data_IF_524348360806
#
_entry.id   IF_524348360806
#
_cell.length_a   1.000
_cell.length_b   1.000
_cell.length_c   1.000
_cell.angle_alpha   90.00
_cell.angle_beta   90.00
_cell.angle_gamma   90.00
#
_symmetry.space_group_name_H-M   'P 1'
#
loop_
_entity.id
_entity.type
_entity.pdbx_description
1 polymer ?
#
# COMPACT_ATOMS: atom_id res chain seq x y z
N UNK A 1 26.62 11.75 1.75
CA UNK A 1 25.55 11.22 0.52
C UNK A 1 26.40 10.27 -0.18
N UNK A 2 27.48 9.40 -0.38
CA UNK A 2 27.31 8.42 -0.79
C UNK A 2 26.71 7.09 -0.18
N UNK A 3 27.11 6.63 1.39
CA UNK A 3 26.42 6.11 1.97
C UNK A 3 24.63 5.92 1.93
N UNK A 4 24.33 6.89 2.12
CA UNK A 4 22.93 7.02 1.74
C UNK A 4 22.33 6.32 0.31
N UNK A 5 22.86 6.87 -0.92
CA UNK A 5 22.05 6.44 -2.11
C UNK A 5 23.45 5.00 -2.34
N UNK A 6 23.74 4.29 -1.44
CA UNK A 6 24.25 2.82 -2.03
C UNK A 6 23.11 2.09 -1.11
N UNK A 7 22.41 2.50 0.10
CA UNK A 7 21.62 1.52 0.82
C UNK A 7 20.40 1.41 0.27
N UNK A 8 19.69 2.72 -0.83
CA UNK A 8 18.47 3.05 -1.00
C UNK A 8 18.82 2.02 -2.67
N UNK A 9 19.52 1.95 -3.15
CA UNK A 9 19.74 1.44 -4.14
C UNK A 9 20.06 -0.30 -3.88
N UNK A 10 20.20 -0.97 -2.95
CA UNK A 10 20.27 -1.91 -2.13
C UNK A 10 18.79 -2.41 -2.52
N UNK A 11 18.51 -1.83 -1.35
CA UNK A 11 16.63 -1.90 -0.98
C UNK A 11 15.79 -1.99 -2.35
N UNK A 12 15.66 -1.48 -2.86
CA UNK A 12 14.95 -1.24 -4.65
C UNK A 12 15.62 -2.95 -5.34
N UNK A 13 16.73 -3.01 -5.18
CA UNK A 13 17.31 -4.42 -5.93
C UNK A 13 16.33 -5.52 -5.08
N UNK A 14 16.68 -5.74 -3.93
CA UNK A 14 16.18 -6.68 -2.99
C UNK A 14 14.70 -6.55 -3.25
N UNK A 15 14.24 -5.58 -3.34
CA UNK A 15 12.35 -5.77 -3.33
C UNK A 15 12.02 -6.33 -5.00
N UNK A 16 12.87 -5.56 -5.47
CA UNK A 16 12.62 -6.27 -7.08
C UNK A 16 12.95 -7.62 -7.71
N UNK A 17 13.95 -8.12 -6.60
CA UNK A 17 14.38 -9.46 -6.67
C UNK A 17 13.53 -10.42 -6.06
N UNK A 18 12.54 -10.01 -4.82
CA UNK A 18 11.38 -10.88 -4.41
C UNK A 18 10.11 -10.21 -4.93
N UNK A 19 9.77 -9.10 -6.18
CA UNK A 19 9.01 -8.93 -6.80
C UNK A 19 9.01 -9.78 -8.37
N UNK A 20 10.20 -9.95 -8.74
CA UNK A 20 10.09 -11.01 -9.81
C UNK A 20 8.90 -11.96 -9.68
N UNK A 21 8.53 -12.69 -8.57
CA UNK A 21 7.89 -14.25 -8.99
C UNK A 21 6.44 -13.29 -8.24
N UNK A 22 6.19 -12.51 -8.54
CA UNK A 22 4.76 -11.94 -8.18
C UNK A 22 3.92 -12.33 -9.89
N UNK A 23 2.90 -13.07 -9.55
CA UNK A 23 2.09 -13.34 -11.03
C UNK A 23 0.49 -12.42 -11.00
N UNK A 24 0.30 -12.00 -11.86
CA UNK A 24 -1.06 -11.67 -12.49
C UNK A 24 -2.15 -12.84 -12.36
N UNK A 25 -3.11 -12.83 -11.29
CA UNK A 25 -4.14 -13.68 -11.68
C UNK A 25 -5.45 -12.92 -11.75
N UNK A 26 -6.02 -13.72 -12.31
CA UNK A 26 -7.28 -13.39 -13.28
C UNK A 26 -8.56 -13.84 -12.14
N UNK A 27 -9.29 -12.59 -11.20
CA UNK A 27 -9.88 -12.97 -10.78
C UNK A 27 -11.66 -13.63 -10.96
N UNK A 28 -11.57 -12.71 -12.84
CA UNK A 28 -13.33 -12.68 -13.69
C UNK A 28 -13.59 -11.18 -13.22
N UNK A 29 -12.48 -10.15 -12.94
CA UNK A 29 -12.27 -9.13 -12.28
C UNK A 29 -12.14 -8.21 -13.89
N UNK A 30 -12.14 -6.66 -13.88
CA UNK A 30 -11.82 -5.75 -14.72
C UNK A 30 -10.30 -5.98 -14.90
N UNK A 31 -9.65 -6.46 -13.70
CA UNK A 31 -8.11 -6.01 -13.79
C UNK A 31 -7.94 -7.36 -13.12
N UNK A 32 -6.59 -7.98 -13.55
CA UNK A 32 -5.62 -9.23 -12.36
C UNK A 32 -5.01 -8.57 -11.36
N UNK A 33 -5.25 -9.53 -10.22
CA UNK A 33 -4.38 -8.87 -8.98
C UNK A 33 -3.64 -9.83 -8.69
N UNK A 34 -2.35 -9.14 -7.81
CA UNK A 34 -1.20 -10.01 -7.71
C UNK A 34 -1.30 -10.89 -6.57
N UNK A 35 -0.72 -11.80 -6.69
CA UNK A 35 -0.89 -13.46 -5.78
C UNK A 35 -0.07 -12.93 -4.54
N UNK A 36 0.70 -11.99 -5.07
CA UNK A 36 1.73 -11.35 -3.51
C UNK A 36 1.30 -9.94 -3.29
N UNK A 37 1.76 -9.48 -1.93
CA UNK A 37 2.11 -7.95 -1.70
C UNK A 37 3.49 -7.79 -2.20
N UNK A 38 3.56 -6.23 -2.05
CA UNK A 38 4.84 -6.31 -3.68
C UNK A 38 5.87 -5.93 -2.20
N UNK A 39 6.74 -6.49 -2.08
CA UNK A 39 8.09 -6.82 -1.17
C UNK A 39 7.28 -7.86 -0.17
N UNK A 40 6.68 -8.85 -0.37
CA UNK A 40 6.80 -9.86 0.04
C UNK A 40 7.62 -10.73 0.04
N UNK A 41 7.52 -12.01 0.65
CA UNK A 41 8.54 -13.10 0.63
C UNK A 41 7.87 -14.30 1.96
N UNK A 42 8.12 -15.46 1.60
CA UNK A 42 7.17 -16.62 2.21
C UNK A 42 5.97 -16.60 2.91
N UNK A 43 4.89 -15.13 2.51
CA UNK A 43 4.10 -15.13 2.57
C UNK A 43 3.99 -14.20 3.20
N UNK A 44 4.41 -13.69 4.10
CA UNK A 44 4.99 -12.48 4.99
C UNK A 44 5.06 -10.79 4.12
N UNK A 45 4.66 -10.09 4.41
CA UNK A 45 5.21 -8.58 3.43
C UNK A 45 6.19 -8.04 4.79
N UNK A 46 7.50 -7.77 4.26
CA UNK A 46 8.79 -7.42 4.43
C UNK A 46 8.74 -6.03 4.14
N UNK A 47 8.30 -5.56 3.12
CA UNK A 47 8.40 -4.14 2.53
C UNK A 47 6.85 -3.72 3.28
N UNK A 48 6.77 -2.08 3.31
CA UNK A 48 6.11 -0.96 3.69
C UNK A 48 6.59 0.31 2.82
N UNK A 49 5.47 0.90 2.44
CA UNK A 49 5.26 1.43 1.20
C UNK A 49 4.93 2.94 1.92
N UNK A 50 5.46 4.27 2.54
CA UNK A 50 4.65 5.51 2.65
C UNK A 50 3.97 5.92 1.47
N UNK A 51 2.51 6.61 1.39
CA UNK A 51 2.11 7.06 -0.24
C UNK A 51 2.52 7.77 -1.17
N UNK A 52 2.45 7.49 -2.46
CA UNK A 52 3.15 8.19 -3.29
C UNK A 52 4.87 8.31 -2.78
N UNK A 53 5.78 7.34 -2.26
CA UNK A 53 6.78 6.73 -2.27
C UNK A 53 7.15 5.33 -2.70
N UNK A 54 7.91 5.54 -3.67
CA UNK A 54 7.46 4.07 -4.59
C UNK A 54 9.20 2.95 -3.86
N UNK A 55 9.75 4.22 -3.08
CA UNK A 55 10.94 3.27 -2.56
C UNK A 55 10.45 2.86 -0.90
N UNK A 56 10.03 1.48 -1.45
CA UNK A 56 8.98 0.97 0.16
C UNK A 56 10.29 0.64 1.21
N UNK A 57 10.59 0.57 2.41
CA UNK A 57 11.38 0.48 3.56
C UNK A 57 10.98 -0.66 4.05
N UNK A 58 12.23 -1.30 4.46
CA UNK A 58 12.12 -3.04 5.22
C UNK A 58 11.78 -3.05 6.29
N UNK A 59 11.07 -3.26 7.22
CA UNK A 59 9.35 -3.69 8.45
C UNK A 59 10.98 -3.19 9.34
N UNK A 60 12.23 -3.24 9.40
CA UNK A 60 12.89 -3.43 10.61
C UNK A 60 13.21 -2.16 10.90
N UNK A 61 13.70 -1.51 9.85
CA UNK A 61 14.38 -0.12 9.52
C UNK A 61 12.93 0.87 9.25
N UNK A 62 11.53 0.92 8.94
CA UNK A 62 10.81 1.60 9.00
C UNK A 62 11.13 3.05 10.35
N UNK A 63 11.38 4.10 9.72
CA UNK A 63 11.23 5.31 10.37
C UNK A 63 10.61 6.14 9.49
N UNK A 64 9.49 6.55 9.94
CA UNK A 64 8.22 7.62 9.68
C UNK A 64 9.43 8.74 8.98
N UNK A 65 10.78 8.81 9.40
CA UNK A 65 11.46 9.63 9.04
C UNK A 65 11.94 10.10 7.33
N UNK A 66 11.72 9.25 7.03
CA UNK A 66 11.35 9.68 5.21
C UNK A 66 11.11 10.84 4.45
N UNK A 67 9.58 11.11 5.47
CA UNK A 67 9.43 12.63 4.93
C UNK A 67 10.30 13.42 4.91
N UNK A 68 10.86 14.35 3.68
CA UNK A 68 11.88 15.13 4.19
C UNK A 68 11.98 16.25 5.13
N UNK A 69 13.28 16.06 6.19
CA UNK A 69 13.36 16.66 7.54
C UNK A 69 12.74 18.01 7.94
N UNK A 70 12.21 18.72 6.92
CA UNK A 70 10.81 19.56 6.80
C UNK A 70 10.07 19.39 7.68
N UNK A 71 9.33 18.40 7.39
CA UNK A 71 8.16 17.65 8.73
C UNK A 71 8.62 17.07 9.72
N UNK A 72 10.33 16.50 9.99
CA UNK A 72 10.27 16.12 11.60
C UNK A 72 10.46 17.35 12.61
N UNK A 73 10.48 18.49 12.10
CA UNK A 73 10.86 19.46 13.14
C UNK A 73 9.86 20.47 13.84
N UNK A 74 8.18 19.72 13.16
CA UNK A 74 7.19 20.29 13.87
C UNK A 74 6.07 19.63 14.55
N UNK A 75 6.61 18.12 15.11
CA UNK A 75 5.63 17.51 15.23
C UNK A 75 4.90 18.12 17.20
N UNK A 76 3.66 18.91 16.42
CA UNK A 76 2.72 19.40 17.47
C UNK A 76 1.40 19.10 16.59
N UNK A 77 0.61 17.94 17.19
CA UNK A 77 -0.94 17.52 17.37
C UNK A 77 -2.04 18.55 16.78
N UNK A 78 -1.22 20.00 17.40
CA UNK A 78 -2.56 21.06 17.33
C UNK A 78 -2.10 21.88 16.41
N UNK A 79 -1.07 21.84 15.12
CA UNK A 79 -1.47 22.84 14.37
C UNK A 79 -1.22 22.38 13.00
N UNK A 80 -2.66 23.01 12.21
CA UNK A 80 -3.07 23.23 10.80
C UNK A 80 -2.08 23.36 9.57
N UNK A 81 -0.73 24.11 10.08
CA UNK A 81 0.33 23.83 9.27
C UNK A 81 1.27 22.70 8.56
N UNK A 82 0.67 21.71 9.47
CA UNK A 82 1.35 20.01 8.99
C UNK A 82 0.50 19.61 8.15
N UNK A 83 -0.58 19.76 8.19
CA UNK A 83 -1.83 19.15 7.24
C UNK A 83 -1.76 19.99 5.81
N UNK A 84 -1.46 21.49 5.91
CA UNK A 84 -1.27 22.23 4.43
C UNK A 84 0.07 21.31 3.55
N UNK A 85 1.17 21.43 4.49
CA UNK A 85 2.41 21.13 4.16
C UNK A 85 3.00 19.59 3.35
N UNK A 86 2.01 18.50 3.95
CA UNK A 86 1.75 17.28 3.37
C UNK A 86 0.75 17.45 1.96
N UNK A 87 -0.38 18.36 1.89
CA UNK A 87 -1.37 18.54 0.87
C UNK A 87 -0.46 19.06 -0.39
N UNK A 88 0.07 19.87 -0.14
CA UNK A 88 1.27 20.55 -1.14
C UNK A 88 2.12 19.59 -1.82
N UNK A 89 2.69 18.77 -0.72
CA UNK A 89 3.45 17.76 -1.39
C UNK A 89 2.90 16.73 -2.02
N UNK A 90 1.99 15.91 -1.73
CA UNK A 90 1.17 15.51 -2.03
C UNK A 90 0.44 15.73 -3.92
N UNK A 91 -0.05 16.99 -3.51
CA UNK A 91 -0.35 17.84 -5.28
C UNK A 91 0.81 17.99 -6.24
N UNK A 92 2.16 17.74 -6.04
CA UNK A 92 2.71 17.35 -7.30
C UNK A 92 3.13 15.22 -7.34
N UNK A 93 2.70 14.84 -6.62
CA UNK A 93 2.18 13.63 -6.76
C UNK A 93 1.05 13.00 -7.37
N UNK A 94 0.17 13.64 -7.48
CA UNK A 94 -1.52 13.18 -7.92
C UNK A 94 -1.51 14.14 -9.09
N UNK A 95 -2.22 13.23 -10.48
CA UNK A 95 -2.15 13.59 -11.54
C UNK A 95 -3.93 13.61 -11.75
N UNK A 96 -4.01 13.82 -12.96
CA UNK A 96 -5.87 14.03 -13.32
C UNK A 96 -6.39 12.89 -12.72
N UNK A 97 -7.88 13.64 -12.35
CA UNK A 97 -8.56 12.56 -11.23
C UNK A 97 -8.19 12.22 -10.40
N UNK A 98 -7.25 12.96 -9.70
CA UNK A 98 -6.34 12.30 -8.26
C UNK A 98 -6.41 10.97 -7.84
N UNK A 99 -5.37 10.83 -9.61
CA UNK A 99 -4.77 9.55 -9.50
C UNK A 99 -3.33 10.22 -9.06
N UNK A 100 -2.40 9.06 -8.23
CA UNK A 100 -0.84 8.90 -8.18
C UNK A 100 -0.32 8.73 -9.29
N UNK A 101 0.67 9.68 -9.65
CA UNK A 101 1.37 9.76 -11.13
C UNK A 101 2.00 8.18 -11.14
N UNK A 102 2.76 7.77 -12.23
CA UNK A 102 3.15 6.71 -12.37
C UNK A 102 4.47 6.68 -11.62
N UNK A 103 5.20 8.18 -11.46
CA UNK A 103 6.84 7.68 -11.04
C UNK A 103 6.84 7.65 -9.60
N UNK A 104 5.38 7.47 -8.79
CA UNK A 104 5.39 7.46 -7.32
C UNK A 104 4.74 6.44 -6.80
N UNK A 105 4.03 5.72 -7.71
CA UNK A 105 3.38 4.34 -7.42
C UNK A 105 4.13 3.45 -7.89
N UNK A 106 4.48 2.96 -6.46
CA UNK A 106 5.03 1.76 -5.99
C UNK A 106 5.33 0.46 -7.23
N UNK A 107 3.86 -0.02 -7.12
CA UNK A 107 3.77 -0.86 -8.52
C UNK A 107 4.64 -0.86 -9.61
N UNK A 108 4.00 0.59 -10.25
CA UNK A 108 4.32 0.52 -11.66
C UNK A 108 5.77 0.88 -11.44
N UNK A 109 6.58 1.36 -10.43
CA UNK A 109 7.98 2.10 -10.51
C UNK A 109 8.68 0.54 -10.39
N UNK A 110 8.58 -0.09 -9.27
CA UNK A 110 9.36 -1.32 -9.03
C UNK A 110 9.01 -2.72 -10.27
N UNK A 111 7.37 -2.85 -10.51
CA UNK A 111 6.42 -3.98 -10.97
C UNK A 111 7.23 -4.23 -12.49
N UNK A 112 7.03 -2.21 -13.37
CA UNK A 112 7.19 -2.33 -14.62
C UNK A 112 6.03 -2.64 -15.46
N UNK A 113 6.04 -2.20 -16.07
CA UNK A 113 4.72 -2.72 -17.31
C UNK A 113 3.60 -1.86 -17.08
N UNK A 114 2.64 -2.89 -16.86
CA UNK A 114 1.30 -2.77 -16.33
C UNK A 114 0.89 -2.78 -15.19
N UNK A 115 1.73 -3.15 -14.46
CA UNK A 115 1.47 -3.38 -12.73
C UNK A 115 1.01 -1.76 -12.23
N UNK A 116 0.11 -1.71 -11.40
CA UNK A 116 0.27 0.06 -10.85
C UNK A 116 -0.83 -0.86 -9.65
N UNK A 117 -0.41 0.57 -8.74
CA UNK A 117 -1.69 0.19 -7.30
C UNK A 117 -2.84 0.23 -7.72
N UNK A 118 -3.86 -0.35 -7.25
CA UNK A 118 -5.24 -0.56 -7.59
C UNK A 118 -6.13 1.17 -6.79
N UNK A 119 -6.84 1.32 -7.61
CA UNK A 119 -7.37 2.39 -7.28
C UNK A 119 -8.69 2.45 -6.73
N UNK A 120 -9.69 3.32 -6.25
CA UNK A 120 -11.13 3.08 -6.20
C UNK A 120 -12.09 2.18 -6.31
N UNK A 121 -11.90 2.15 -7.55
CA UNK A 121 -12.83 1.60 -8.86
C UNK A 121 -12.52 -0.63 -8.36
N UNK A 122 -11.23 -0.54 -8.65
CA UNK A 122 -10.58 -1.99 -8.40
C UNK A 122 -10.58 -2.24 -6.93
N UNK A 123 -10.59 -1.87 -5.95
CA UNK A 123 -11.14 -1.89 -4.75
C UNK A 123 -12.15 -2.39 -4.58
N UNK A 124 -13.69 -1.26 -4.93
CA UNK A 124 -14.82 -1.56 -5.03
C UNK A 124 -15.30 -2.89 -5.78
N UNK A 125 -14.55 -3.33 -6.85
CA UNK A 125 -15.06 -4.36 -7.78
C UNK A 125 -14.74 -5.33 -6.60
N UNK A 126 -13.51 -5.29 -6.53
CA UNK A 126 -12.64 -6.71 -5.41
C UNK A 126 -14.09 -6.95 -4.02
N UNK A 127 -14.56 -5.66 -3.68
CA UNK A 127 -15.12 -5.87 -2.21
C UNK A 127 -16.73 -6.70 -3.07
N UNK A 128 -17.10 -6.09 -4.16
CA UNK A 128 -18.30 -6.25 -4.29
C UNK A 128 -18.46 -7.59 -4.91
N UNK A 129 -17.91 -7.82 -5.61
CA UNK A 129 -17.63 -9.28 -6.35
C UNK A 129 -17.29 -10.65 -5.77
N UNK A 130 -16.02 -10.27 -5.09
CA UNK A 130 -15.29 -11.24 -4.53
C UNK A 130 -16.22 -11.88 -3.41
N UNK A 131 -15.71 -13.23 -2.94
CA UNK A 131 -15.79 -14.12 -1.54
C UNK A 131 -14.62 -13.66 -0.68
N UNK A 132 -15.02 -13.55 0.82
CA UNK A 132 -13.42 -13.66 1.70
C UNK A 132 -14.19 -14.19 2.64
N UNK A 133 -12.62 -15.26 3.08
CA UNK A 133 -12.89 -16.17 3.69
C UNK A 133 -11.13 -16.12 4.61
N UNK A 134 -11.66 -17.29 5.94
CA UNK A 134 -10.57 -16.86 6.74
C UNK A 134 -9.95 -18.06 5.75
N UNK A 135 -8.29 -18.03 6.09
CA UNK A 135 -7.55 -19.00 5.79
C UNK A 135 -6.30 -19.03 6.51
N UNK A 136 -4.88 -19.68 6.00
CA UNK A 136 -3.97 -20.06 6.80
C UNK A 136 -2.74 -20.06 5.64
N UNK A 137 -2.06 -19.37 5.16
CA UNK A 137 -0.56 -19.67 4.28
C UNK A 137 0.44 -19.99 5.57
N UNK A 138 1.14 -21.08 4.84
CA UNK A 138 2.26 -21.52 6.14
C UNK A 138 2.10 -21.39 7.24
N UNK A 139 0.94 -21.63 8.00
CA UNK A 139 0.50 -21.15 9.30
C UNK A 139 0.03 -20.17 9.57
N UNK A 140 0.39 -18.61 8.87
CA UNK A 140 -0.02 -17.64 9.43
C UNK A 140 -1.70 -16.93 8.38
N UNK A 141 -2.43 -16.47 9.93
CA UNK A 141 -3.83 -16.36 9.82
C UNK A 141 -4.01 -15.01 7.87
N UNK A 142 -4.56 -15.63 7.12
CA UNK A 142 -4.96 -14.26 6.17
C UNK A 142 -6.13 -14.33 5.25
N UNK A 143 -6.51 -13.42 4.52
CA UNK A 143 -8.13 -13.47 4.27
C UNK A 143 -7.33 -14.42 2.72
N UNK A 144 -8.54 -15.30 2.41
CA UNK A 144 -8.63 -15.99 0.99
C UNK A 144 -9.84 -15.20 0.58
N UNK A 145 -9.48 -14.92 -0.62
CA UNK A 145 -10.11 -13.92 -1.62
C UNK A 145 -10.22 -14.44 -2.88
N UNK A 146 -12.06 -14.91 -3.17
CA UNK A 146 -12.71 -15.89 -4.72
C UNK A 146 -13.10 -15.23 -5.10
N UNK A 147 -12.62 -15.13 -6.60
CA UNK A 147 -13.64 -14.40 -7.46
C UNK A 147 -14.38 -14.61 -8.17
N UNK A 148 -15.33 -14.20 -9.08
CA UNK A 148 -16.80 -14.70 -9.86
C UNK A 148 -16.28 -16.01 -10.94
N UNK A 149 -14.68 -16.00 -11.25
CA UNK A 149 -14.40 -17.37 -11.94
C UNK A 149 -14.05 -18.42 -10.91
N UNK A 150 -13.68 -18.57 -9.77
CA UNK A 150 -13.40 -19.54 -9.37
C UNK A 150 -11.90 -19.35 -8.96
N UNK A 151 -11.27 -18.31 -9.36
CA UNK A 151 -9.75 -17.85 -8.98
C UNK A 151 -9.57 -17.58 -7.49
N UNK A 152 -8.48 -17.75 -7.07
CA UNK A 152 -8.22 -16.98 -5.67
C UNK A 152 -6.65 -15.97 -5.49
N UNK A 153 -6.92 -15.42 -4.52
CA UNK A 153 -5.72 -14.44 -3.80
C UNK A 153 -5.65 -15.09 -2.87
N UNK A 154 -4.03 -14.84 -1.74
CA UNK A 154 -4.39 -14.06 -0.15
C UNK A 154 -4.23 -13.06 0.25
N UNK A 155 -4.77 -12.16 1.16
CA UNK A 155 -4.24 -10.80 1.77
C UNK A 155 -3.84 -11.48 2.89
N UNK A 156 -2.66 -10.71 3.02
CA UNK A 156 -1.68 -10.63 4.53
C UNK A 156 -2.45 -10.20 5.70
N UNK A 157 -2.58 -10.28 6.95
CA UNK A 157 -2.67 -9.51 8.13
C UNK A 157 -1.45 -8.34 8.14
N UNK A 158 -0.96 -7.65 7.25
CA UNK A 158 0.07 -6.77 7.58
C UNK A 158 0.04 -5.39 8.08
N UNK A 159 -1.62 -5.36 8.65
CA UNK A 159 -1.51 -4.00 9.74
C UNK A 159 -0.81 -2.39 9.17
N UNK A 160 -0.70 -1.90 9.64
CA UNK A 160 0.22 -0.73 9.61
C UNK A 160 1.43 -0.50 10.21
N UNK A 161 2.50 0.57 10.15
CA UNK A 161 3.79 0.76 10.39
C UNK A 161 3.87 2.72 11.11
N UNK A 162 4.45 2.73 11.79
CA UNK A 162 4.49 4.29 12.67
C UNK A 162 5.77 4.46 12.88
N UNK A 163 6.40 5.54 12.67
CA UNK A 163 7.36 5.61 13.91
C UNK A 163 7.35 6.99 14.96
N UNK A 164 7.69 6.40 15.92
CA UNK A 164 7.27 7.46 17.57
C UNK A 164 8.58 7.85 18.18
N UNK A 165 9.56 9.04 17.90
CA UNK A 165 10.86 9.36 18.38
C UNK A 165 11.41 8.74 17.82
N UNK A 166 11.88 7.95 16.47
CA UNK A 166 12.59 7.39 15.46
C UNK A 166 12.67 5.87 16.20
N UNK A 167 11.37 5.37 16.97
CA UNK A 167 11.08 4.02 17.37
C UNK A 167 10.11 3.56 16.53
N UNK A 168 10.49 2.39 15.61
CA UNK A 168 9.19 1.38 14.62
C UNK A 168 8.18 1.31 15.97
N UNK A 169 6.76 1.57 15.49
CA UNK A 169 5.84 0.70 16.05
C UNK A 169 4.85 0.04 15.33
N UNK A 170 4.83 -0.92 15.28
CA UNK A 170 3.21 -1.54 14.56
C UNK A 170 1.93 -1.84 15.22
N UNK A 171 1.56 -1.66 14.08
CA UNK A 171 -0.11 -1.63 14.60
C UNK A 171 -0.77 -2.70 13.50
N UNK A 172 -2.18 -3.85 14.29
CA UNK A 172 -2.53 -4.64 13.91
C UNK A 172 -2.01 -5.95 13.03
N UNK A 173 -0.82 -5.57 13.11
CA UNK A 173 0.12 -6.58 12.41
C UNK A 173 -0.91 -8.16 13.16
N UNK A 174 -1.00 -8.98 11.97
CA UNK A 174 -1.23 -10.35 12.33
C UNK A 174 -2.92 -10.25 12.57
N UNK A 175 -3.41 -9.38 12.41
CA UNK A 175 -5.06 -8.72 13.00
C UNK A 175 -5.43 -8.32 11.43
N UNK A 176 -5.07 -7.15 10.96
CA UNK A 176 -6.23 -6.62 9.75
C UNK A 176 -5.01 -6.47 8.69
N UNK A 177 -5.51 -6.58 7.53
CA UNK A 177 -5.31 -6.20 6.20
C UNK A 177 -5.42 -4.50 5.49
N UNK A 178 -4.49 -4.03 5.80
CA UNK A 178 -4.29 -2.50 5.09
C UNK A 178 -3.74 -2.28 4.22
N UNK A 179 -4.26 -1.68 3.32
CA UNK A 179 -3.51 -1.19 1.46
C UNK A 179 -3.96 -0.26 0.91
N UNK A 180 -2.83 0.42 0.28
CA UNK A 180 -2.80 1.97 -0.43
C UNK A 180 -3.63 1.57 -1.55
N UNK A 181 -4.68 2.66 -1.88
CA UNK A 181 -4.97 2.83 -3.24
C UNK A 181 -4.27 4.14 -3.53
N UNK A 182 -4.16 4.01 -4.96
CA UNK A 182 -3.68 5.22 -6.00
C UNK A 182 -4.26 6.60 -5.98
N UNK A 183 -5.64 6.31 -5.29
CA UNK A 183 -6.55 7.50 -5.42
C UNK A 183 -6.27 8.82 -4.31
N UNK A 184 -6.24 9.68 -3.94
CA UNK A 184 -7.40 10.75 -3.00
C UNK A 184 -8.59 10.93 -3.12
N UNK A 185 -9.22 11.18 -2.17
CA UNK A 185 -10.88 11.58 -2.11
C UNK A 185 -10.73 12.55 -2.58
N UNK A 186 -10.07 14.07 -1.75
CA UNK A 186 -10.43 15.02 -1.48
C UNK A 186 -8.80 15.93 -1.63
N UNK A 187 -8.66 16.88 -2.42
CA UNK A 187 -7.57 17.57 -2.55
C UNK A 187 -8.41 19.18 -2.19
N UNK A 188 -7.46 19.25 -1.38
CA UNK A 188 -6.95 21.01 -1.34
C UNK A 188 -8.28 22.18 -0.08
N UNK A 189 -9.25 21.03 0.71
CA UNK A 189 -9.91 21.23 2.20
C UNK A 189 -9.15 21.04 3.20
N UNK A 190 -8.66 20.25 3.20
CA UNK A 190 -8.13 19.62 4.49
C UNK A 190 -6.86 18.47 4.53
N UNK A 191 -6.62 17.83 4.99
CA UNK A 191 -5.81 16.57 5.19
C UNK A 191 -6.06 15.69 3.65
N UNK A 192 -4.87 15.40 3.12
CA UNK A 192 -5.76 14.57 1.62
C UNK A 192 -5.83 13.43 2.55
N UNK A 193 -7.14 13.22 2.29
CA UNK A 193 -7.63 11.79 2.42
C UNK A 193 -7.10 10.67 1.04
N UNK A 194 -6.15 9.45 1.85
CA UNK A 194 -5.81 8.93 1.20
C UNK A 194 -6.48 7.39 0.91
N UNK A 195 -7.14 7.04 -0.01
CA UNK A 195 -8.11 5.66 -0.10
C UNK A 195 -7.38 4.67 0.00
N UNK A 196 -7.86 3.74 1.37
CA UNK A 196 -6.94 2.61 1.81
C UNK A 196 -8.09 1.44 1.56
N UNK A 197 -7.08 0.27 1.68
CA UNK A 197 -8.61 -0.78 1.84
C UNK A 197 -8.22 -1.26 3.31
N UNK A 198 -9.15 -1.66 3.89
CA UNK A 198 -8.90 -2.29 4.97
C UNK A 198 -9.88 -3.17 5.37
N UNK A 199 -9.16 -4.72 5.42
CA UNK A 199 -10.66 -5.57 6.15
C UNK A 199 -9.96 -6.19 7.51
N UNK A 200 -10.91 -6.04 8.16
CA UNK A 200 -10.90 -6.36 9.72
C UNK A 200 -11.33 -7.64 10.37
N UNK A 201 -10.93 -8.22 11.49
CA UNK A 201 -11.08 -9.38 12.13
C UNK A 201 -11.70 -9.15 13.60
N UNK A 202 -12.50 -8.62 13.60
CA UNK A 202 -12.76 -7.97 14.60
C UNK A 202 -12.98 -9.56 15.70
N UNK A 203 -12.70 -9.70 16.68
CA UNK A 203 -12.98 -10.51 18.00
C UNK A 203 -14.31 -11.75 17.72
N UNK A 204 -15.60 -11.02 17.06
CA UNK A 204 -16.47 -11.92 16.36
C UNK A 204 -16.29 -12.71 15.11
N UNK A 205 -15.28 -12.83 14.60
CA UNK A 205 -15.23 -13.41 13.44
C UNK A 205 -15.41 -12.95 11.84
N UNK A 206 -16.17 -12.26 11.90
CA UNK A 206 -16.84 -11.32 11.18
C UNK A 206 -15.51 -11.02 9.53
N UNK A 207 -15.72 -11.15 8.49
CA UNK A 207 -14.89 -10.45 7.75
C UNK A 207 -15.49 -9.36 7.08
N UNK A 208 -15.16 -7.59 7.26
CA UNK A 208 -15.79 -6.82 6.59
C UNK A 208 -14.86 -6.24 6.05
N UNK A 209 -14.44 -6.18 4.67
CA UNK A 209 -13.61 -5.43 3.47
C UNK A 209 -14.56 -4.22 3.44
N UNK A 210 -13.81 -3.12 3.61
CA UNK A 210 -14.03 -1.48 3.46
C UNK A 210 -13.09 -0.51 2.82
N UNK A 211 -13.42 0.50 2.19
CA UNK A 211 -12.56 1.28 1.74
C UNK A 211 -12.78 2.28 2.58
N UNK A 212 -11.78 3.14 2.95
CA UNK A 212 -11.59 3.95 4.19
C UNK A 212 -10.89 4.88 3.65
N UNK A 213 -10.27 6.14 4.43
CA UNK A 213 -9.56 7.37 4.62
C UNK A 213 -8.44 7.18 5.30
N UNK A 214 -7.19 7.69 4.78
CA UNK A 214 -6.00 7.43 5.54
C UNK A 214 -5.18 9.17 5.93
N UNK A 215 -5.57 9.77 6.32
CA UNK A 215 -4.71 11.24 6.67
C UNK A 215 -2.98 11.30 7.02
N UNK A 216 -2.30 10.43 6.89
CA UNK A 216 -1.22 10.01 7.25
C UNK A 216 -0.31 9.79 5.99
N UNK A 217 -0.29 9.61 4.75
CA UNK A 217 0.34 9.38 3.63
C UNK A 217 2.02 8.68 4.16
N UNK A 218 2.51 9.34 5.62
CA UNK A 218 3.77 9.14 6.21
C UNK A 218 3.62 7.55 6.98
N UNK A 219 2.58 6.88 7.17
CA UNK A 219 2.78 5.50 7.22
C UNK A 219 3.22 4.46 6.45
N UNK A 220 3.48 3.39 6.96
CA UNK A 220 4.30 2.20 6.52
C UNK A 220 2.71 1.54 6.20
N UNK A 221 2.47 1.51 4.78
CA UNK A 221 0.97 0.52 4.41
C UNK A 221 1.60 -0.52 3.27
N UNK A 222 0.84 -1.56 3.23
CA UNK A 222 1.39 -2.54 2.10
C UNK A 222 0.45 -2.14 0.60
N UNK A 223 1.17 -2.88 -0.47
CA UNK A 223 0.86 -2.59 -1.61
C UNK A 223 0.44 -4.14 -2.12
N UNK A 224 -0.86 -3.94 -2.41
CA UNK A 224 -1.36 -5.12 -3.31
C UNK A 224 -1.75 -4.95 -4.72
N UNK A 225 -0.53 -4.73 -5.78
CA UNK A 225 -0.58 -4.81 -7.14
C UNK A 225 -1.61 -5.09 -7.81
N UNK A 226 -2.10 -4.54 -8.88
CA UNK A 226 -3.00 -4.65 -10.10
C UNK A 226 -2.42 -4.66 -11.43
N UNK A 227 -2.49 -6.00 -12.55
CA UNK A 227 -2.26 -5.82 -13.70
C UNK A 227 -3.11 -5.52 -14.69
N UNK A 228 -3.18 -4.40 -15.51
CA UNK A 228 -4.14 -3.83 -16.39
C UNK A 228 -3.74 -4.21 -17.82
N UNK A 229 -4.14 -4.94 -18.97
CA UNK A 229 -3.66 -5.43 -19.17
C UNK A 229 -4.20 -4.44 -20.55
N UNK A 230 -5.25 -3.12 -20.27
CA UNK A 230 -5.96 -2.45 -21.15
C UNK A 230 -4.83 -0.91 -21.03
N UNK A 231 -3.87 -0.69 -20.35
CA UNK A 231 -2.79 0.54 -19.75
C UNK A 231 -2.00 0.25 -21.08
N UNK A 232 -1.56 1.22 -21.86
CA UNK A 232 -0.86 1.24 -22.71
C UNK A 232 0.27 0.55 -21.58
N UNK A 233 2.01 0.08 -22.27
CA UNK A 233 2.90 0.22 -21.56
C UNK A 233 3.58 1.36 -21.34
N UNK A 234 4.04 1.62 -20.72
CA UNK A 234 4.82 3.03 -20.63
C UNK A 234 5.89 3.49 -20.83
#
# INVERSE_FOLDING_TARGET
MKRYIITTLLALVAIALQAQNIKAVDLGLSVKWADADLGSADGESKYYFQWGEPKGVWMQDYKASAYPPAIQAKLDPNKTIYRSQISSQLAERVGKDNILLPQYDAARVILRSHWRMPNKADWTELIEKCKFEWDRVNGRKCIKVTGPNGNHIFLTNGGWLDSDNNKLKKYYIGKVSYYWSSEVMNYGYGPAEIISFWCNNNPKGKIEPRIDTCDFPARGILVRPVYDDRAPAP
#
